data_IF_754547732800
#
_entry.id   IF_754547732800
#
_cell.length_a   1.000
_cell.length_b   1.000
_cell.length_c   1.000
_cell.angle_alpha   90.00
_cell.angle_beta   90.00
_cell.angle_gamma   90.00
#
_symmetry.space_group_name_H-M   'P 1'
#
loop_
_entity.id
_entity.type
_entity.pdbx_description
1 polymer ?
#
# COMPACT_ATOMS: atom_id res chain seq x y z
N UNK A 1 13.13 -9.61 2.00
CA UNK A 1 12.29 -8.05 1.06
C UNK A 1 12.90 -7.35 1.71
N UNK A 2 12.00 -6.05 1.06
CA UNK A 2 12.10 -4.54 1.64
C UNK A 2 10.91 -4.69 2.66
N UNK A 3 10.17 -3.34 3.69
CA UNK A 3 10.24 -3.01 4.54
C UNK A 3 8.58 -3.29 4.16
N UNK A 4 8.15 -2.46 3.27
CA UNK A 4 7.08 -2.71 2.78
C UNK A 4 6.35 -4.03 2.12
N UNK A 5 7.28 -4.89 1.05
CA UNK A 5 6.80 -6.09 1.05
C UNK A 5 7.01 -7.13 2.60
N UNK A 6 7.33 -6.95 3.41
CA UNK A 6 7.79 -7.59 5.05
C UNK A 6 6.15 -7.44 5.30
N UNK A 7 5.98 -6.15 5.55
CA UNK A 7 4.22 -5.38 6.36
C UNK A 7 3.28 -5.72 5.47
N UNK A 8 3.47 -6.04 4.25
CA UNK A 8 1.96 -6.31 3.79
C UNK A 8 2.04 -8.20 3.47
N UNK A 9 2.89 -8.80 3.82
CA UNK A 9 3.31 -10.05 3.87
C UNK A 9 2.40 -10.44 5.47
N UNK A 10 3.08 -9.30 6.21
CA UNK A 10 2.54 -10.16 7.68
C UNK A 10 1.00 -9.18 8.15
N UNK A 11 0.57 -8.63 7.55
CA UNK A 11 -0.45 -7.96 7.55
C UNK A 11 -1.26 -8.33 6.86
N UNK A 12 -1.39 -9.08 5.68
CA UNK A 12 -2.38 -9.77 4.95
C UNK A 12 -3.58 -10.49 5.43
N UNK A 13 -4.59 -10.39 5.25
CA UNK A 13 -5.80 -11.50 5.77
C UNK A 13 -6.64 -11.97 4.47
N UNK A 14 -6.66 -13.00 4.92
CA UNK A 14 -7.54 -13.98 4.27
C UNK A 14 -9.33 -14.41 4.92
N UNK A 15 -10.38 -14.40 4.32
CA UNK A 15 -11.17 -14.94 4.85
C UNK A 15 -12.17 -15.89 4.47
N UNK A 16 -13.31 -16.67 4.59
CA UNK A 16 -13.69 -17.55 4.10
C UNK A 16 -14.96 -17.45 4.84
N UNK A 17 -15.87 -17.32 3.23
CA UNK A 17 -17.46 -17.35 3.70
C UNK A 17 -18.28 -17.88 1.90
N UNK A 18 -18.90 -19.20 2.71
CA UNK A 18 -19.18 -19.82 2.06
C UNK A 18 -19.07 -20.76 1.04
N UNK A 19 -17.83 -21.06 1.49
CA UNK A 19 -17.09 -21.90 0.32
C UNK A 19 -15.68 -20.89 -0.08
N UNK A 20 -15.98 -19.90 -0.37
CA UNK A 20 -15.25 -18.85 -1.00
C UNK A 20 -14.02 -17.92 0.13
N UNK A 21 -13.28 -17.76 -0.57
CA UNK A 21 -11.88 -17.15 -0.16
C UNK A 21 -11.52 -16.34 -0.42
N UNK A 22 -11.69 -15.05 0.14
CA UNK A 22 -11.64 -13.56 -0.13
C UNK A 22 -10.43 -12.81 0.65
N UNK A 23 -10.21 -12.10 -0.04
CA UNK A 23 -9.30 -11.21 0.60
C UNK A 23 -9.61 -9.69 1.28
N UNK A 24 -8.85 -9.37 2.88
CA UNK A 24 -9.64 -8.30 3.02
C UNK A 24 -8.36 -7.39 2.76
N UNK A 25 -8.79 -6.23 3.24
CA UNK A 25 -7.58 -4.91 2.52
C UNK A 25 -6.93 -4.79 3.48
N UNK A 26 -5.63 -4.51 3.65
CA UNK A 26 -4.34 -4.23 4.78
C UNK A 26 -5.05 -3.02 5.38
N UNK A 27 -5.08 -2.86 6.67
CA UNK A 27 -5.08 -1.74 7.26
C UNK A 27 -4.18 -0.40 6.74
N UNK A 28 -4.71 0.83 6.79
CA UNK A 28 -3.33 2.15 6.48
C UNK A 28 -2.42 2.03 7.27
N UNK A 29 -0.70 2.13 6.78
CA UNK A 29 0.25 2.08 7.57
C UNK A 29 0.09 3.73 7.93
N UNK A 30 0.97 3.66 9.48
CA UNK A 30 0.82 4.90 10.25
C UNK A 30 2.08 4.99 10.46
N UNK A 31 2.62 5.90 9.94
CA UNK A 31 4.40 6.85 9.78
C UNK A 31 4.77 7.15 11.38
N UNK A 32 5.90 7.69 11.64
CA UNK A 32 6.09 7.63 12.99
C UNK A 32 5.90 9.45 12.93
N UNK A 33 5.56 9.76 12.15
CA UNK A 33 5.33 11.33 11.70
C UNK A 33 3.68 12.02 11.86
N UNK A 34 2.87 10.66 12.05
CA UNK A 34 1.39 10.79 12.00
C UNK A 34 0.86 10.51 10.37
N UNK A 35 1.74 10.57 9.30
CA UNK A 35 1.13 10.31 8.11
C UNK A 35 0.51 8.94 8.01
N UNK A 36 -0.63 8.83 7.29
CA UNK A 36 -1.13 7.46 6.97
C UNK A 36 -1.27 7.58 5.31
N UNK A 37 -0.93 5.88 5.06
CA UNK A 37 -1.69 6.07 3.63
C UNK A 37 -2.40 3.88 3.93
N UNK A 38 -3.47 3.84 2.29
CA UNK A 38 -3.53 2.65 2.52
C UNK A 38 -2.26 2.27 1.13
N UNK A 39 -2.04 0.79 1.45
CA UNK A 39 -1.14 0.21 0.84
C UNK A 39 -1.61 -1.29 0.51
N UNK A 40 -1.73 -1.09 -1.09
CA UNK A 40 -2.80 -2.70 -1.20
C UNK A 40 -1.80 -3.94 -2.53
N UNK A 41 -1.98 -4.51 -2.06
CA UNK A 41 -1.15 -5.36 -3.29
C UNK A 41 -1.66 -6.95 -3.38
N UNK A 42 -2.98 -7.28 -4.25
CA UNK A 42 -3.29 -8.41 -5.02
C UNK A 42 -4.04 -8.82 -6.19
N UNK A 43 -4.59 -9.79 -6.13
CA UNK A 43 -5.35 -9.69 -7.50
C UNK A 43 -6.52 -8.81 -7.71
N UNK A 44 -6.72 -7.73 -6.99
CA UNK A 44 -7.92 -6.51 -6.86
C UNK A 44 -7.22 -5.74 -7.19
N UNK A 45 -5.57 -4.98 -6.90
CA UNK A 45 -5.34 -4.10 -6.61
C UNK A 45 -4.37 -4.03 -8.16
N UNK A 46 -4.16 -2.73 -8.10
CA UNK A 46 -3.46 -1.79 -9.40
C UNK A 46 -1.61 -2.35 -9.12
N UNK A 47 -1.10 -3.33 -8.91
CA UNK A 47 -0.13 -3.75 -8.44
C UNK A 47 0.79 -4.64 -9.61
N UNK A 48 2.19 -4.87 -9.79
CA UNK A 48 2.50 -5.76 -10.07
C UNK A 48 3.17 -6.61 -9.58
N UNK A 49 3.71 -8.28 -9.62
CA UNK A 49 2.86 -8.59 -9.90
C UNK A 49 1.30 -8.97 -9.52
N UNK A 50 0.01 -9.07 -10.23
CA UNK A 50 -1.55 -8.52 -9.98
C UNK A 50 -1.71 -9.85 -9.47
N UNK A 51 -1.37 -10.53 -8.65
CA UNK A 51 -1.69 -11.55 -7.74
C UNK A 51 -1.95 -11.72 -6.44
N UNK A 52 -2.58 -12.68 -5.84
CA UNK A 52 -2.47 -12.48 -4.81
C UNK A 52 -1.14 -12.94 -3.98
N UNK A 53 -0.71 -12.88 -2.77
CA UNK A 53 0.64 -13.61 -2.10
C UNK A 53 1.74 -13.76 -2.42
N UNK A 54 2.18 -12.76 -3.73
CA UNK A 54 2.84 -12.61 -4.73
C UNK A 54 4.19 -11.77 -4.57
N UNK A 55 4.81 -11.79 -2.97
CA UNK A 55 5.37 -11.13 -2.39
C UNK A 55 6.92 -12.14 -3.18
N UNK A 56 7.77 -10.86 -3.37
CA UNK A 56 7.53 -9.72 -3.52
C UNK A 56 7.53 -8.61 -4.49
N UNK A 57 6.56 -7.45 -4.05
CA UNK A 57 5.54 -7.02 -5.35
C UNK A 57 6.45 -5.60 -5.66
N UNK A 58 6.49 -5.68 -7.20
CA UNK A 58 7.65 -4.39 -7.74
C UNK A 58 7.03 -3.63 -7.68
N UNK A 59 5.53 -3.35 -7.70
CA UNK A 59 4.43 -1.96 -7.94
C UNK A 59 3.26 -2.45 -7.06
N UNK A 60 3.01 -1.57 -6.47
CA UNK A 60 1.59 -1.60 -5.63
C UNK A 60 0.98 -0.03 -5.38
N UNK A 61 -0.62 -0.56 -4.96
CA UNK A 61 -1.50 0.88 -5.29
C UNK A 61 -1.48 1.20 -3.75
N UNK A 62 -1.53 2.81 -3.92
CA UNK A 62 -1.66 3.56 -2.50
C UNK A 62 -2.94 3.77 -2.79
N UNK A 63 -3.28 4.45 -1.56
CA UNK A 63 -4.23 5.28 -1.62
C UNK A 63 -4.66 5.93 -0.57
N UNK A 64 -5.50 7.22 -0.31
CA UNK A 64 -6.27 7.68 0.62
C UNK A 64 -4.71 8.51 1.56
N UNK A 65 -3.87 8.75 1.01
CA UNK A 65 -3.00 9.47 1.75
C UNK A 65 -3.85 10.48 2.94
N UNK A 66 -3.14 10.75 4.34
CA UNK A 66 -3.72 12.12 5.16
C UNK A 66 -3.12 12.98 4.43
N UNK A 67 -2.26 13.21 3.52
CA UNK A 67 -1.76 14.52 3.33
C UNK A 67 -0.78 14.29 2.15
N UNK A 68 -0.67 15.48 1.10
CA UNK A 68 0.32 14.67 -0.08
C UNK A 68 0.61 14.72 -0.57
N UNK A 69 2.16 14.25 -0.58
CA UNK A 69 3.51 13.98 -0.79
C UNK A 69 3.70 14.04 -2.04
N UNK A 70 4.52 15.48 -2.60
CA UNK A 70 5.33 15.62 -3.71
C UNK A 70 5.70 13.95 -4.36
N UNK A 71 6.39 13.51 -3.47
CA UNK A 71 6.86 12.11 -3.99
C UNK A 71 6.34 11.53 -5.05
N UNK A 72 4.85 11.25 -4.60
CA UNK A 72 3.59 10.41 -5.24
C UNK A 72 3.12 10.96 -6.16
N UNK A 73 2.34 12.34 -6.17
CA UNK A 73 1.95 13.51 -7.17
C UNK A 73 1.99 12.54 -8.31
N UNK A 74 2.46 12.15 -8.78
CA UNK A 74 2.50 11.72 -10.75
C UNK A 74 1.54 10.56 -11.08
N UNK A 75 1.50 9.80 -10.18
CA UNK A 75 0.82 8.28 -9.88
C UNK A 75 -0.71 9.12 -9.28
N UNK A 76 -0.84 9.75 -8.94
CA UNK A 76 -2.43 10.03 -8.32
C UNK A 76 -3.81 9.85 -9.72
N UNK A 77 -4.54 9.27 -10.17
CA UNK A 77 -5.14 9.01 -10.27
C UNK A 77 -6.48 10.18 -10.78
N UNK A 78 -6.81 11.06 -9.72
CA UNK A 78 -7.90 11.81 -9.49
C UNK A 78 -6.68 13.18 -8.93
N UNK A 79 -7.07 14.29 -9.08
CA UNK A 79 -6.78 15.65 -8.68
C UNK A 79 -6.75 16.19 -7.08
N UNK A 80 -8.18 14.98 -6.58
CA UNK A 80 -8.36 15.35 -5.26
C UNK A 80 -7.24 13.94 -4.95
N UNK A 81 -6.03 14.24 -4.00
CA UNK A 81 -5.20 13.30 -3.84
C UNK A 81 -5.11 12.56 -2.80
N UNK A 82 -5.78 13.25 -1.76
CA UNK A 82 -6.45 12.59 -0.24
C UNK A 82 -7.43 11.82 -0.72
N UNK A 83 -8.51 11.63 -1.72
CA UNK A 83 -9.45 10.81 -1.58
C UNK A 83 -8.91 10.01 -2.60
N UNK A 84 -8.04 9.76 -3.34
CA UNK A 84 -7.89 8.76 -4.77
C UNK A 84 -6.79 7.92 -4.56
N UNK A 85 -6.80 6.74 -5.25
CA UNK A 85 -5.78 5.74 -5.25
C UNK A 85 -4.64 6.32 -6.44
N UNK A 86 -3.55 5.71 -6.09
CA UNK A 86 -1.77 6.01 -6.75
C UNK A 86 -1.11 4.35 -7.53
N UNK A 87 -2.40 4.25 -8.57
CA UNK A 87 -1.96 3.00 -9.10
C UNK A 87 -0.31 2.53 -9.63
N UNK A 88 0.11 1.47 -9.38
CA UNK A 88 1.13 1.00 -10.03
C UNK A 88 3.07 1.41 -9.63
N UNK A 89 2.61 2.11 -8.09
CA UNK A 89 3.71 2.85 -7.38
C UNK A 89 4.91 1.89 -7.38
N UNK A 90 5.77 2.32 -7.80
CA UNK A 90 7.23 1.24 -7.58
C UNK A 90 7.71 1.33 -6.36
N UNK A 91 7.97 0.22 -5.81
CA UNK A 91 8.28 -0.84 -4.22
C UNK A 91 9.19 1.03 -3.90
N UNK A 92 10.50 0.79 -4.56
CA UNK A 92 11.37 2.18 -4.16
C UNK A 92 10.63 3.32 -3.33
N UNK A 93 9.91 3.39 -4.56
CA UNK A 93 9.00 5.10 -4.34
C UNK A 93 8.48 5.09 -3.39
N UNK A 94 7.93 3.88 -3.04
CA UNK A 94 7.07 3.26 -1.12
C UNK A 94 7.61 3.60 -0.24
N UNK A 95 8.83 2.81 -0.31
CA UNK A 95 9.68 2.78 0.39
C UNK A 95 10.67 4.09 1.04
N UNK A 96 10.67 4.88 0.07
CA UNK A 96 11.26 6.14 0.11
C UNK A 96 10.26 6.97 0.91
N UNK A 97 8.80 6.71 0.40
CA UNK A 97 7.80 7.83 0.44
C UNK A 97 7.61 7.85 2.41
N UNK A 98 7.88 6.00 2.89
CA UNK A 98 7.95 5.57 4.35
C UNK A 98 8.58 6.25 5.29
N UNK A 99 9.66 6.17 4.41
CA UNK A 99 11.07 6.55 5.26
C UNK A 99 11.18 7.80 5.53
N UNK A 100 10.85 8.70 4.55
CA UNK A 100 10.76 10.09 4.78
C UNK A 100 9.84 10.69 5.93
N UNK A 101 8.51 9.89 5.99
CA UNK A 101 8.14 9.76 7.39
C UNK A 101 8.15 9.29 8.88
N UNK A 102 9.12 8.87 8.85
CA UNK A 102 9.87 8.68 10.06
C UNK A 102 9.69 6.95 9.93
N UNK A 103 9.30 6.29 9.52
CA UNK A 103 9.37 4.67 8.91
C UNK A 103 7.79 4.34 9.47
N UNK A 104 7.79 2.88 9.14
CA UNK A 104 6.32 2.69 10.20
C UNK A 104 6.38 2.86 11.74
N UNK A 105 5.30 3.05 12.08
CA UNK A 105 5.16 3.42 13.57
C UNK A 105 4.58 2.03 13.98
N UNK A 106 5.24 1.71 15.14
CA UNK A 106 4.82 0.23 15.51
C UNK A 106 4.94 0.62 17.09
N UNK A 107 3.76 0.10 17.37
CA UNK A 107 3.53 0.44 19.08
C UNK A 107 4.04 -1.11 20.22
#
# INVERSE_FOLDING_TARGET
MDKINEYLKNNSEYGEAGGRIYFRPTKHIMCSDGFRISVQANRNAYCEPREDEAWPYDEVELGYPSELDELIREYAEDEDTTETVFPYVPIGVVNELIDRHGGIFES
#
